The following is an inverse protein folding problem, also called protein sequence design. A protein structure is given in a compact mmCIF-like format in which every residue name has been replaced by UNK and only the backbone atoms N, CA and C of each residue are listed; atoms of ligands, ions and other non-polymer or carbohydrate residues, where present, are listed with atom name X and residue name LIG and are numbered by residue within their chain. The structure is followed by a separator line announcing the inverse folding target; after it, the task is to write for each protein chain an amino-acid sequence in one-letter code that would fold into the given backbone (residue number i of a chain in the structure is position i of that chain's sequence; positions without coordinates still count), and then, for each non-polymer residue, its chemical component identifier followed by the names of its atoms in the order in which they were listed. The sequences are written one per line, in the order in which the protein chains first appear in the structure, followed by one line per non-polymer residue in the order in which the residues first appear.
data_IF_197249329006
#
_entry.id   IF_197249329006
#
_cell.length_a   1.000
_cell.length_b   1.000
_cell.length_c   1.000
_cell.angle_alpha   90.00
_cell.angle_beta   90.00
_cell.angle_gamma   90.00
#
_symmetry.space_group_name_H-M   'P 1'
#
loop_
_entity.id
_entity.type
_entity.pdbx_description
1 polymer ?
#
# COMPACT_ATOMS: atom_id res chain seq x y z
N UNK A 1 9.25 2.40 -1.27
CA UNK A 1 8.24 1.90 -1.82
C UNK A 1 7.22 1.25 -0.93
N UNK A 2 6.19 1.44 -1.34
CA UNK A 2 4.74 1.29 -0.31
C UNK A 2 5.55 0.13 0.83
N UNK A 3 4.46 0.07 1.83
CA UNK A 3 3.99 -0.92 2.99
C UNK A 3 3.87 -2.80 2.40
N UNK A 4 3.54 -2.71 1.07
CA UNK A 4 3.13 -3.47 0.42
C UNK A 4 4.16 -4.14 -0.63
N UNK A 5 5.20 -3.20 -1.00
CA UNK A 5 6.01 -3.64 -1.94
C UNK A 5 6.24 -3.28 -3.25
N UNK A 6 4.78 -2.51 -3.42
CA UNK A 6 4.75 -1.81 -5.02
C UNK A 6 4.32 -0.44 -4.82
N UNK A 7 5.61 0.58 -5.42
CA UNK A 7 5.37 2.01 -5.22
C UNK A 7 4.01 2.11 -6.19
N UNK A 8 3.34 3.25 -5.34
CA UNK A 8 1.76 3.98 -6.27
C UNK A 8 2.54 4.51 -7.40
N UNK A 9 3.54 5.29 -8.02
CA UNK A 9 3.99 5.59 -9.69
C UNK A 9 3.79 4.44 -9.67
N UNK A 10 4.98 3.10 -9.54
CA UNK A 10 5.19 2.23 -10.42
C UNK A 10 3.87 1.41 -11.25
N UNK A 11 3.01 1.72 -9.96
CA UNK A 11 1.54 1.37 -10.49
C UNK A 11 0.59 2.19 -11.21
N UNK A 12 0.25 3.39 -11.07
CA UNK A 12 0.38 4.10 -12.16
C UNK A 12 0.39 3.96 -13.66
N UNK A 13 1.91 4.17 -13.48
CA UNK A 13 2.20 3.90 -14.65
C UNK A 13 2.61 2.55 -15.74
N UNK A 14 2.45 1.37 -15.11
CA UNK A 14 2.27 0.19 -15.37
C UNK A 14 0.77 -0.11 -15.96
N UNK A 15 -0.27 0.57 -14.78
CA UNK A 15 -1.90 0.26 -15.49
C UNK A 15 -2.15 1.04 -16.91
N UNK A 16 -1.33 2.53 -16.28
CA UNK A 16 -1.77 3.46 -17.77
C UNK A 16 -1.38 3.10 -18.85
N UNK A 17 -0.20 2.19 -19.25
CA UNK A 17 0.33 1.79 -20.14
C UNK A 17 -0.43 0.44 -20.68
N UNK A 18 -0.53 -0.33 -19.94
CA UNK A 18 -1.63 -1.49 -20.28
C UNK A 18 -3.51 -0.94 -21.00
N UNK A 19 -3.45 0.19 -19.78
CA UNK A 19 -5.51 0.53 -20.44
C UNK A 19 -4.95 1.57 -22.33
N UNK A 20 -3.70 1.97 -22.27
CA UNK A 20 -3.63 2.93 -23.40
C UNK A 20 -3.40 1.51 -24.58
N UNK A 21 -2.24 0.44 -24.44
CA UNK A 21 -1.80 0.00 -25.27
C UNK A 21 -3.31 -1.32 -25.55
N UNK A 22 -4.15 -1.59 -24.73
CA UNK A 22 -5.31 -1.93 -25.11
C UNK A 22 -6.05 -0.76 -25.85
N UNK A 23 -6.62 0.45 -25.49
CA UNK A 23 -7.14 1.30 -26.22
C UNK A 23 -6.55 1.22 -27.93
N UNK A 24 -5.55 1.63 -28.10
CA UNK A 24 -4.77 1.77 -29.49
C UNK A 24 -5.36 0.34 -30.01
N UNK A 25 -4.67 -0.68 -29.32
CA UNK A 25 -5.18 -2.12 -29.87
C UNK A 25 -6.72 -2.14 -30.70
N UNK A 26 -7.84 -1.81 -29.63
CA UNK A 26 -9.29 -1.95 -29.95
C UNK A 26 -9.58 -0.90 -31.01
N UNK A 27 -8.67 0.20 -31.18
CA UNK A 27 -8.81 1.53 -32.53
C UNK A 27 -8.36 0.85 -33.77
N UNK A 28 -7.21 0.55 -33.27
CA UNK A 28 -6.89 -0.51 -34.85
C UNK A 28 -7.61 -1.74 -34.75
N UNK A 29 -8.29 -2.03 -34.27
CA UNK A 29 -9.14 -3.59 -34.94
C UNK A 29 -10.48 -3.00 -35.16
N UNK A 30 -11.16 -1.86 -34.61
CA UNK A 30 -11.96 -1.38 -35.46
C UNK A 30 -12.30 -0.46 -36.57
N UNK A 31 -10.93 -0.30 -36.95
CA UNK A 31 -10.79 0.23 -38.42
C UNK A 31 -10.34 -0.56 -39.31
N UNK A 32 -10.48 -1.54 -39.01
CA UNK A 32 -10.27 -2.74 -39.69
C UNK A 32 -11.29 -3.73 -40.84
N UNK A 33 -11.51 -3.52 -41.69
CA UNK A 33 -12.81 -4.41 -42.72
C UNK A 33 -13.19 -5.51 -41.88
N UNK A 34 -12.42 -6.20 -41.21
CA UNK A 34 -12.89 -7.86 -41.00
C UNK A 34 -12.80 -8.06 -39.19
N UNK A 35 -13.69 -7.58 -38.60
CA UNK A 35 -13.51 -8.14 -37.08
C UNK A 35 -14.07 -9.54 -36.93
N UNK A 36 -12.89 -10.62 -36.50
CA UNK A 36 -13.28 -11.73 -36.35
C UNK A 36 -13.22 -12.20 -34.75
N UNK A 37 -13.98 -12.78 -34.36
CA UNK A 37 -14.49 -13.46 -32.98
C UNK A 37 -12.73 -13.99 -32.05
N UNK A 38 -12.07 -14.41 -32.78
CA UNK A 38 -10.89 -14.56 -32.54
C UNK A 38 -9.99 -13.63 -32.29
N UNK A 39 -10.14 -12.52 -32.81
CA UNK A 39 -9.81 -10.68 -32.51
C UNK A 39 -9.77 -10.41 -31.25
N UNK A 40 -11.65 -10.29 -31.28
CA UNK A 40 -12.10 -9.95 -29.83
C UNK A 40 -11.78 -10.22 -28.66
N UNK A 41 -11.49 -11.85 -28.88
CA UNK A 41 -11.10 -12.72 -27.61
C UNK A 41 -9.48 -12.24 -27.27
N UNK A 42 -9.06 -12.06 -28.24
CA UNK A 42 -7.43 -11.93 -27.90
C UNK A 42 -7.27 -10.20 -27.30
N UNK A 43 -8.25 -9.48 -28.20
CA UNK A 43 -8.21 -8.03 -27.15
C UNK A 43 -8.63 -7.38 -25.66
N UNK A 44 -9.66 -8.91 -25.56
CA UNK A 44 -10.27 -8.87 -23.94
C UNK A 44 -9.00 -9.46 -22.85
N UNK A 45 -7.41 -9.80 -23.55
CA UNK A 45 -6.62 -9.76 -22.83
C UNK A 45 -5.85 -8.75 -22.22
N UNK A 46 -6.35 -7.22 -22.92
CA UNK A 46 -5.93 -5.92 -22.20
C UNK A 46 -6.95 -5.61 -21.15
N UNK A 47 -8.45 -5.65 -20.91
CA UNK A 47 -9.10 -5.37 -20.23
C UNK A 47 -8.61 -6.37 -18.94
N UNK A 48 -8.69 -7.39 -19.39
CA UNK A 48 -8.52 -8.61 -18.12
C UNK A 48 -7.48 -8.11 -17.27
N UNK A 49 -5.70 -7.75 -18.16
CA UNK A 49 -4.53 -8.14 -17.81
C UNK A 49 -4.71 -6.41 -16.85
N UNK A 50 -5.46 -5.21 -17.17
CA UNK A 50 -5.88 -3.96 -16.40
C UNK A 50 -6.17 -4.68 -15.18
N UNK A 51 -7.61 -5.32 -15.12
CA UNK A 51 -8.38 -5.73 -13.84
C UNK A 51 -7.62 -6.41 -12.89
N UNK A 52 -6.78 -7.22 -13.39
CA UNK A 52 -5.96 -8.28 -12.93
C UNK A 52 -4.37 -7.39 -12.03
N UNK A 53 -4.30 -6.48 -12.40
CA UNK A 53 -3.36 -5.29 -12.15
C UNK A 53 -3.63 -4.75 -10.74
N UNK A 54 -4.98 -3.89 -11.40
CA UNK A 54 -5.78 -3.21 -10.17
C UNK A 54 -6.19 -4.27 -9.56
N UNK A 55 -6.96 -5.42 -8.77
CA UNK A 55 -7.00 -6.28 -8.10
C UNK A 55 -5.58 -6.38 -6.89
N UNK A 56 -4.92 -7.15 -7.91
CA UNK A 56 -3.25 -7.02 -7.18
C UNK A 56 -2.86 -6.04 -6.49
N UNK A 57 -2.92 -4.84 -6.86
CA UNK A 57 -2.64 -3.49 -6.14
C UNK A 57 -3.51 -2.98 -4.93
N UNK A 58 -4.81 -3.13 -5.32
CA UNK A 58 -5.59 -2.73 -3.71
C UNK A 58 -5.87 -4.23 -3.12
N UNK A 59 -5.83 -5.59 -3.52
CA UNK A 59 -5.63 -6.63 -2.44
C UNK A 59 -3.73 -6.55 -1.94
N UNK A 60 -2.86 -6.15 -2.34
CA UNK A 60 -1.42 -5.01 -2.09
C UNK A 60 -1.88 -4.62 -0.81
N UNK A 61 -2.75 -3.46 -0.85
CA UNK A 61 -2.85 -2.14 0.41
C UNK A 61 -3.68 -2.71 1.43
N UNK A 62 -4.44 -4.36 1.40
CA UNK A 62 -4.88 -4.35 2.20
C UNK A 62 -4.39 -4.48 3.92
N UNK A 63 -4.60 -4.50 4.59
CA UNK A 63 -4.56 -5.00 5.97
C UNK A 63 -4.65 -6.80 6.24
N UNK A 64 -5.74 -7.71 5.73
CA UNK A 64 -5.59 -8.34 5.29
C UNK A 64 -4.61 -9.88 4.36
N UNK A 65 -3.64 -8.84 3.70
CA UNK A 65 -2.80 -9.47 2.68
C UNK A 65 -2.00 -10.87 3.69
N UNK A 66 -2.32 -11.35 3.56
CA UNK A 66 -1.51 -12.38 4.31
C UNK A 66 0.42 -12.30 3.60
N UNK A 67 1.11 -11.64 2.82
CA UNK A 67 1.98 -11.27 2.92
C UNK A 67 2.65 -10.15 3.55
N UNK A 68 1.70 -9.38 3.86
CA UNK A 68 1.83 -7.74 4.28
C UNK A 68 1.57 -8.77 6.08
N UNK A 69 0.88 -9.28 6.15
CA UNK A 69 0.61 -9.97 8.12
C UNK A 69 1.89 -10.65 7.96
N UNK A 70 2.71 -11.46 7.61
CA UNK A 70 4.17 -12.30 7.51
C UNK A 70 5.17 -11.28 7.64
N UNK A 71 4.54 -10.44 6.97
CA UNK A 71 5.97 -9.41 7.26
C UNK A 71 6.11 -8.75 8.68
N UNK A 72 4.70 -8.22 8.82
CA UNK A 72 4.84 -7.57 9.95
C UNK A 72 5.33 -8.39 11.27
N UNK A 73 4.29 -9.76 11.06
CA UNK A 73 4.81 -10.98 12.27
C UNK A 73 6.24 -11.24 11.77
N UNK A 74 6.95 -11.27 10.82
CA UNK A 74 8.91 -11.37 11.36
C UNK A 74 9.34 -10.17 11.51
N UNK A 75 8.82 -8.71 11.48
CA UNK A 75 9.33 -7.66 12.07
C UNK A 75 9.17 -7.20 13.17
N UNK A 76 8.21 -7.69 14.09
CA UNK A 76 7.45 -7.64 15.09
C UNK A 76 7.76 -6.55 16.17
N UNK A 77 8.80 -7.33 16.46
CA UNK A 77 10.18 -7.41 17.81
C UNK A 77 10.84 -6.22 17.09
N UNK A 78 11.68 -6.25 16.03
CA UNK A 78 12.50 -5.02 15.58
C UNK A 78 11.40 -3.73 15.56
N UNK A 79 10.31 -3.37 15.07
CA UNK A 79 9.24 -2.67 15.12
C UNK A 79 8.57 -2.17 16.81
N UNK A 80 8.51 -3.23 18.01
CA UNK A 80 8.09 -3.24 19.38
C UNK A 80 9.42 -2.10 19.82
N UNK A 81 10.72 -2.59 19.50
CA UNK A 81 12.04 -1.81 19.80
C UNK A 81 11.62 -0.85 19.41
N UNK A 82 11.86 -0.32 18.42
CA UNK A 82 11.69 1.12 17.75
C UNK A 82 10.64 1.81 18.37
N UNK A 83 9.72 1.34 18.78
CA UNK A 83 8.02 2.10 19.12
C UNK A 83 8.73 2.36 20.71
N UNK A 84 9.00 1.71 21.73
CA UNK A 84 9.77 1.70 22.67
C UNK A 84 10.88 2.80 22.80
N UNK A 85 11.59 2.62 22.04
CA UNK A 85 12.80 3.21 22.10
C UNK A 85 12.20 4.87 21.96
N UNK A 86 11.21 4.96 20.97
CA UNK A 86 10.83 6.67 20.41
C UNK A 86 10.26 6.61 21.70
N UNK A 87 9.28 6.04 22.03
CA UNK A 87 8.32 6.45 23.24
C UNK A 87 9.17 6.68 24.67
N UNK A 88 10.04 6.22 24.92
CA UNK A 88 11.50 6.90 25.69
C UNK A 88 11.96 8.17 25.95
N UNK A 89 11.89 8.39 24.67
CA UNK A 89 12.63 9.82 24.24
C UNK A 89 14.04 9.77 24.34
N UNK A 90 14.57 8.73 23.28
CA UNK A 90 15.79 8.22 22.32
C UNK A 90 15.73 7.99 20.77
N UNK A 91 14.68 9.17 20.36
CA UNK A 91 14.61 8.84 18.57
C UNK A 91 15.93 8.61 17.84
N UNK A 92 16.31 7.82 17.63
CA UNK A 92 17.44 7.44 16.68
C UNK A 92 16.92 7.93 15.54
N UNK A 93 17.89 8.46 14.66
CA UNK A 93 17.65 9.11 13.33
C UNK A 93 16.75 8.37 12.72
N UNK A 94 15.89 8.92 11.95
CA UNK A 94 14.88 7.76 11.09
C UNK A 94 15.46 7.05 10.70
N UNK A 95 15.63 5.81 10.79
CA UNK A 95 15.97 4.34 10.29
C UNK A 95 15.07 4.40 8.73
N UNK A 96 15.95 4.37 7.68
CA UNK A 96 15.12 3.94 6.41
C UNK A 96 14.55 2.27 5.79
N UNK A 97 14.41 2.15 7.20
CA UNK A 97 14.22 0.51 7.25
C UNK A 97 14.11 0.04 8.72
N UNK A 98 12.76 -0.27 9.59
CA UNK A 98 12.82 -1.06 10.39
C UNK A 98 11.99 -2.52 9.87
N UNK A 99 13.02 -3.81 10.36
CA UNK A 99 12.58 -5.44 9.89
C UNK A 99 12.53 -4.92 8.04
N UNK A 100 11.18 -5.21 8.11
CA UNK A 100 11.07 -5.48 6.55
C UNK A 100 10.03 -4.33 6.00
N UNK A 101 10.02 -3.17 6.75
CA UNK A 101 9.26 -1.92 6.78
C UNK A 101 9.84 -0.76 6.03
N UNK A 102 9.80 -0.07 5.00
CA UNK A 102 10.70 1.18 4.54
C UNK A 102 9.97 2.10 5.06
N UNK A 103 10.66 2.46 6.37
CA UNK A 103 10.05 4.03 7.07
C UNK A 103 10.90 5.32 6.84
N UNK A 104 10.36 6.44 6.13
CA UNK A 104 10.11 7.49 5.84
C UNK A 104 10.26 8.80 6.46
N UNK A 105 9.18 8.77 7.90
CA UNK A 105 8.84 9.28 9.00
C UNK A 105 8.89 8.81 9.93
N UNK A 106 9.02 9.11 10.92
CA UNK A 106 8.62 8.44 12.47
C UNK A 106 7.98 9.85 13.16
N UNK A 107 6.49 9.61 13.76
CA UNK A 107 5.88 10.35 14.25
C UNK A 107 5.49 10.03 15.67
N UNK A 108 6.41 11.13 16.45
CA UNK A 108 5.92 10.33 18.05
C UNK A 108 4.93 11.14 18.45
N UNK A 109 4.18 10.45 19.35
CA UNK A 109 3.05 11.48 20.07
C UNK A 109 3.05 10.68 21.80
N UNK A 110 3.03 11.28 22.62
CA UNK A 110 2.64 10.63 24.01
C UNK A 110 2.21 9.35 23.98
N UNK A 111 0.67 9.37 23.70
CA UNK A 111 0.51 7.34 23.62
C UNK A 111 0.36 6.91 21.96
N UNK A 112 1.59 7.19 21.41
CA UNK A 112 1.39 6.39 20.16
C UNK A 112 2.88 6.94 18.96
N UNK A 113 3.06 5.69 18.10
CA UNK A 113 4.28 5.89 17.32
C UNK A 113 3.75 5.61 16.23
N UNK A 114 4.19 6.64 15.43
CA UNK A 114 3.76 6.59 13.82
C UNK A 114 4.86 5.67 12.41
N UNK A 115 4.64 5.04 12.30
CA UNK A 115 6.21 4.52 11.31
C UNK A 115 4.89 4.93 9.85
N UNK A 116 5.50 6.14 9.24
CA UNK A 116 5.43 6.22 7.99
C UNK A 116 6.00 5.98 7.19
N UNK A 117 5.13 4.79 5.95
CA UNK A 117 5.82 4.42 4.88
C UNK A 117 5.70 4.93 3.81
N UNK A 118 6.09 4.94 2.09
CA UNK A 118 5.89 5.70 1.47
C UNK A 118 4.45 5.58 0.55
N UNK A 119 3.84 6.41 0.13
CA UNK A 119 2.44 6.58 0.03
C UNK A 119 1.70 5.35 -0.64
N UNK A 120 0.54 5.03 -0.49
CA UNK A 120 -0.09 4.28 -0.74
C UNK A 120 -1.75 4.52 -2.21
N UNK A 121 -1.07 5.61 -2.17
CA UNK A 121 -2.26 6.71 -3.43
C UNK A 121 -1.79 7.78 -3.57
N UNK A 122 -2.22 8.44 -4.22
CA UNK A 122 -2.04 10.01 -4.87
C UNK A 122 -1.43 10.93 -3.93
N UNK A 123 -2.52 10.79 -2.66
CA UNK A 123 -2.08 11.50 -1.56
C UNK A 123 -2.22 10.84 -0.39
N UNK A 124 -2.38 9.92 -0.42
CA UNK A 124 -2.15 9.05 1.15
C UNK A 124 -1.28 8.24 1.46
N UNK A 125 -1.17 8.80 2.98
CA UNK A 125 0.07 8.06 3.46
C UNK A 125 -0.47 7.14 4.25
N UNK A 126 0.42 5.87 3.74
CA UNK A 126 0.15 4.69 4.55
C UNK A 126 1.23 4.03 5.85
N UNK A 127 1.05 3.55 6.78
CA UNK A 127 1.54 3.10 7.54
C UNK A 127 1.72 2.15 8.53
N UNK A 128 2.58 2.14 9.85
CA UNK A 128 1.85 1.32 11.11
C UNK A 128 1.86 2.48 12.00
N UNK A 129 1.03 2.13 13.34
CA UNK A 129 1.03 2.69 14.30
C UNK A 129 1.25 1.67 15.52
N UNK A 130 2.10 2.14 16.54
CA UNK A 130 1.98 1.64 17.58
C UNK A 130 1.46 2.14 18.78
N UNK A 131 0.07 1.91 19.74
CA UNK A 131 -0.20 2.47 20.34
C UNK A 131 -0.60 1.05 21.43
N UNK A 132 -0.22 1.11 22.79
CA UNK A 132 0.03 0.01 24.03
C UNK A 132 -1.63 0.63 24.06
N UNK A 133 -2.22 1.66 24.26
CA UNK A 133 -3.82 1.96 24.97
C UNK A 133 -4.52 1.50 23.72
N UNK A 134 -5.76 1.70 24.39
CA UNK A 134 -6.91 1.87 23.53
C UNK A 134 -7.00 2.58 22.34
N UNK A 135 -7.30 2.40 20.96
CA UNK A 135 -7.56 3.57 19.29
C UNK A 135 -8.87 4.31 20.21
N UNK A 136 -8.30 5.68 20.23
CA UNK A 136 -8.88 6.74 20.39
C UNK A 136 -10.67 7.09 19.44
N UNK A 137 -11.46 6.85 20.12
CA UNK A 137 -13.19 7.26 19.44
C UNK A 137 -12.87 8.05 18.69
N UNK A 138 -12.82 8.35 17.51
CA UNK A 138 -13.74 9.30 16.28
C UNK A 138 -12.02 10.11 15.61
N UNK A 139 -11.39 9.59 15.46
CA UNK A 139 -9.83 10.41 14.46
C UNK A 139 -10.83 10.55 13.17
N UNK A 140 -11.66 12.05 13.19
CA UNK A 140 -12.10 11.76 11.74
C UNK A 140 -11.46 11.74 10.25
N UNK A 141 -9.89 12.22 10.27
CA UNK A 141 -9.28 11.80 9.22
C UNK A 141 -8.00 11.12 8.82
N UNK A 142 -8.15 9.82 10.42
CA UNK A 142 -7.10 8.62 10.01
C UNK A 142 -7.57 7.37 10.18
N UNK A 143 -8.00 6.92 9.49
CA UNK A 143 -8.57 5.36 9.81
C UNK A 143 -7.04 4.07 9.88
N UNK A 144 -7.37 4.01 11.09
CA UNK A 144 -6.86 2.70 11.33
C UNK A 144 -7.19 1.30 11.70
N UNK A 145 -6.22 0.39 11.00
CA UNK A 145 -7.34 -1.22 11.26
C UNK A 145 -6.61 -1.70 12.32
N UNK A 146 -7.05 -2.61 13.33
CA UNK A 146 -6.08 -3.58 13.83
C UNK A 146 -5.38 -4.44 13.36
N UNK A 147 -4.38 -4.57 13.27
CA UNK A 147 -3.63 -5.67 13.07
C UNK A 147 -3.60 -6.90 13.86
N UNK A 148 -2.38 -6.31 14.95
CA UNK A 148 -2.43 -7.37 16.28
C UNK A 148 -1.74 -6.50 17.66
N UNK A 149 -2.44 -6.81 19.09
CA UNK A 149 -1.88 -6.29 20.07
C UNK A 149 -2.31 -4.59 20.05
N UNK A 150 -0.91 -4.10 20.48
CA UNK A 150 -1.21 -2.49 20.35
C UNK A 150 -0.83 -2.06 18.92
N UNK A 151 -0.88 -2.72 17.73
CA UNK A 151 -0.59 -2.70 16.29
C UNK A 151 -1.45 -2.21 15.72
N UNK A 152 -1.73 -1.09 14.43
CA UNK A 152 -2.65 -0.91 13.62
C UNK A 152 -2.16 -0.58 12.42
N UNK A 153 -2.87 -0.56 11.83
CA UNK A 153 -2.11 -0.47 10.31
C UNK A 153 -2.89 1.00 9.88
N UNK A 154 -2.30 2.36 9.59
CA UNK A 154 -2.57 3.27 8.94
C UNK A 154 -3.36 3.78 7.23
N UNK A 155 -3.79 4.51 7.31
CA UNK A 155 -4.36 4.87 6.28
C UNK A 155 -5.16 6.41 6.56
N UNK A 156 -4.06 7.16 6.08
CA UNK A 156 -4.25 8.65 6.27
C UNK A 156 -4.93 9.34 4.98
N UNK A 157 -5.65 10.10 4.81
CA UNK A 157 -6.43 10.38 3.73
C UNK A 157 -5.68 11.98 3.79
N UNK A 158 -5.44 12.74 3.10
CA UNK A 158 -4.76 13.96 3.37
C UNK A 158 -5.61 14.74 2.49
#
# INVERSE_FOLDING_TARGET
MSSTGLSFPSFLSTFGLTVLVGAVSLGLELTRRRVTRARVLGWLVHPLAAALLLLLFLSSQSPANPLFRLRFHLSREALEDAARNALAGQPRATPAWIGLFPVRRLDVYPAEVRFISDGCGVVDECGLIYMPGSAPAGRYKTRVKPLEGAWYHLYSVF
#
